data_IF_121486103223
#
_entry.id   IF_121486103223
#
_cell.length_a   1.000
_cell.length_b   1.000
_cell.length_c   1.000
_cell.angle_alpha   90.00
_cell.angle_beta   90.00
_cell.angle_gamma   90.00
#
_symmetry.space_group_name_H-M   'P 1'
#
loop_
_entity.id
_entity.type
_entity.pdbx_description
1 polymer ?
#
# COMPACT_ATOMS: atom_id res chain seq x y z
N UNK A 1 16.46 -8.92 12.64
CA UNK A 1 16.07 -7.85 13.40
C UNK A 1 15.30 -7.23 11.77
N UNK A 2 14.14 -7.04 11.89
CA UNK A 2 13.61 -6.16 10.98
C UNK A 2 13.54 -4.80 11.12
N UNK A 3 13.92 -3.84 10.02
CA UNK A 3 13.94 -2.68 10.45
C UNK A 3 11.81 -1.81 10.56
N UNK A 4 11.71 -0.51 11.26
CA UNK A 4 10.80 -0.52 11.54
C UNK A 4 10.33 0.26 9.83
N UNK A 5 11.29 0.56 9.27
CA UNK A 5 10.70 1.30 7.54
C UNK A 5 11.62 0.46 6.94
N UNK A 6 11.60 0.03 6.04
CA UNK A 6 12.54 -0.74 4.69
C UNK A 6 13.68 0.40 4.49
N UNK A 7 14.94 -0.25 4.33
CA UNK A 7 15.97 0.25 4.54
C UNK A 7 16.64 -0.41 2.93
N UNK A 8 17.38 0.48 2.55
CA UNK A 8 18.16 -0.09 1.15
C UNK A 8 18.88 -0.98 1.51
N UNK A 9 18.43 -2.23 0.74
CA UNK A 9 19.79 -3.42 0.80
C UNK A 9 19.67 -4.10 -0.25
N UNK A 10 20.68 -3.77 -1.36
CA UNK A 10 20.38 -4.17 -2.69
C UNK A 10 21.04 -5.68 -2.34
N UNK A 11 21.40 -6.31 -1.92
CA UNK A 11 21.78 -7.73 -1.74
C UNK A 11 20.70 -8.61 -1.28
N UNK A 12 19.54 -8.04 -0.65
CA UNK A 12 18.38 -8.63 0.03
C UNK A 12 16.98 -8.00 -1.43
N UNK A 13 17.21 -7.54 -2.31
CA UNK A 13 16.53 -6.85 -3.11
C UNK A 13 15.33 -5.56 -2.42
N UNK A 14 16.01 -5.01 -1.73
CA UNK A 14 15.48 -3.53 -1.48
C UNK A 14 16.22 -2.55 -1.54
N UNK A 15 15.52 -1.75 -3.24
CA UNK A 15 16.18 -1.14 -4.12
C UNK A 15 15.92 0.70 -3.36
N UNK A 16 14.99 0.66 -2.43
CA UNK A 16 14.89 2.10 -2.05
C UNK A 16 15.02 1.94 -0.51
N UNK A 17 15.40 3.30 0.44
CA UNK A 17 14.68 3.62 1.61
C UNK A 17 13.76 4.28 1.62
N UNK A 18 12.62 3.92 2.07
CA UNK A 18 11.43 4.72 2.83
C UNK A 18 11.16 4.57 4.21
N UNK A 19 10.30 5.81 4.33
CA UNK A 19 9.49 5.95 5.83
C UNK A 19 9.21 7.74 5.95
N UNK A 20 9.83 8.52 5.36
CA UNK A 20 9.13 9.57 4.88
C UNK A 20 8.29 9.47 4.06
N UNK A 21 6.81 9.84 4.37
CA UNK A 21 5.65 9.95 3.50
C UNK A 21 5.91 10.19 2.07
N UNK A 22 5.20 10.18 1.51
CA UNK A 22 5.36 10.65 -0.10
C UNK A 22 6.37 10.26 -1.06
N UNK A 23 7.62 10.29 -0.27
CA UNK A 23 8.74 9.93 -1.23
C UNK A 23 8.99 8.32 -1.70
N UNK A 24 8.27 7.46 -1.24
CA UNK A 24 7.82 6.37 -2.01
C UNK A 24 6.92 6.36 -3.36
N UNK A 25 6.34 7.13 -3.34
CA UNK A 25 5.43 7.34 -4.21
C UNK A 25 6.08 8.38 -5.73
N UNK A 26 7.29 9.38 -5.17
CA UNK A 26 7.72 9.84 -6.18
C UNK A 26 8.85 9.28 -6.71
N UNK A 27 9.38 8.49 -6.01
CA UNK A 27 10.84 7.25 -6.51
C UNK A 27 9.58 6.40 -7.79
N UNK A 28 8.49 6.12 -7.11
CA UNK A 28 8.04 4.96 -8.09
C UNK A 28 7.34 5.82 -9.29
N UNK A 29 6.97 7.23 -9.04
CA UNK A 29 6.69 8.15 -10.68
C UNK A 29 8.60 8.12 -11.39
N UNK A 30 9.37 8.24 -10.84
CA UNK A 30 10.95 8.84 -11.33
C UNK A 30 11.45 7.60 -12.09
N UNK A 31 10.67 6.17 -11.20
CA UNK A 31 11.58 4.67 -12.09
C UNK A 31 10.59 4.81 -13.43
N UNK A 32 9.34 5.12 -13.17
CA UNK A 32 8.24 4.84 -14.31
C UNK A 32 8.63 5.55 -15.34
N UNK A 33 9.22 6.64 -15.37
CA UNK A 33 9.60 7.71 -16.52
C UNK A 33 11.17 7.45 -16.83
N UNK A 34 11.40 7.06 -15.91
CA UNK A 34 13.01 6.41 -16.44
C UNK A 34 12.92 5.12 -17.33
N UNK A 35 12.13 3.46 -16.89
CA UNK A 35 12.17 2.92 -17.37
C UNK A 35 11.40 3.21 -19.02
N UNK A 36 10.62 4.12 -19.13
CA UNK A 36 9.61 4.51 -20.47
C UNK A 36 10.73 5.03 -20.83
N UNK A 37 11.44 6.16 -20.64
CA UNK A 37 12.91 6.44 -21.31
C UNK A 37 14.19 5.72 -21.88
N UNK A 38 14.23 4.57 -21.31
CA UNK A 38 15.32 3.71 -21.06
C UNK A 38 14.87 2.66 -22.45
N UNK A 39 13.04 2.48 -22.39
CA UNK A 39 12.77 1.68 -23.33
C UNK A 39 12.67 2.16 -24.72
N UNK A 40 12.71 3.80 -24.60
CA UNK A 40 12.19 4.63 -26.09
C UNK A 40 13.74 4.75 -26.35
N UNK A 41 14.80 4.86 -25.75
CA UNK A 41 16.13 4.71 -26.11
C UNK A 41 16.96 4.06 -26.68
N UNK A 42 16.98 2.53 -26.13
CA UNK A 42 17.06 1.39 -26.08
C UNK A 42 16.48 0.22 -26.97
N UNK A 43 15.22 0.36 -27.24
CA UNK A 43 14.16 -0.78 -27.21
C UNK A 43 14.00 -1.56 -26.49
N UNK A 44 12.94 -2.51 -26.40
CA UNK A 44 12.23 -3.34 -25.40
C UNK A 44 13.38 -4.06 -23.78
N UNK A 45 14.34 -4.04 -24.40
CA UNK A 45 15.12 -4.22 -23.06
C UNK A 45 14.87 -3.96 -21.40
N UNK A 46 14.19 -3.14 -21.79
CA UNK A 46 13.63 -2.67 -20.51
C UNK A 46 12.70 -1.63 -20.43
N UNK A 47 11.31 -2.23 -20.37
CA UNK A 47 10.33 -2.18 -19.84
C UNK A 47 9.43 -2.76 -18.75
N UNK A 48 10.29 -2.18 -17.87
CA UNK A 48 9.74 -2.83 -16.22
C UNK A 48 8.42 -2.29 -15.98
N UNK A 49 7.33 -2.84 -15.23
CA UNK A 49 6.24 -2.48 -14.63
C UNK A 49 6.39 -2.28 -13.30
N UNK A 50 6.43 -0.80 -12.83
CA UNK A 50 7.29 -0.31 -11.79
C UNK A 50 5.81 -0.53 -10.74
N UNK A 51 5.42 -1.17 -9.30
CA UNK A 51 4.75 -1.52 -8.79
C UNK A 51 5.31 -0.74 -7.28
N UNK A 52 4.22 0.49 -6.62
CA UNK A 52 4.08 0.89 -5.13
C UNK A 52 2.93 0.28 -4.56
N UNK A 53 3.16 1.06 -3.41
CA UNK A 53 2.28 0.75 -2.09
C UNK A 53 2.41 2.44 -1.81
N UNK A 54 0.60 2.45 -0.99
CA UNK A 54 0.76 3.87 -0.64
C UNK A 54 -0.12 3.60 0.86
N UNK A 55 -0.32 4.13 1.69
CA UNK A 55 -1.00 4.41 2.58
C UNK A 55 -2.14 5.45 2.89
N UNK A 56 -2.71 5.20 3.92
CA UNK A 56 -3.58 6.35 4.19
C UNK A 56 -2.88 8.14 4.27
N UNK A 57 -2.04 7.85 5.36
CA UNK A 57 -0.62 9.57 5.36
C UNK A 57 -0.06 9.72 3.92
N UNK A 58 -0.09 8.55 3.30
CA UNK A 58 1.44 8.99 2.05
C UNK A 58 0.19 9.59 1.33
N UNK A 59 -0.57 9.04 0.76
CA UNK A 59 -1.32 9.54 -0.59
C UNK A 59 -2.15 10.96 0.01
N UNK A 60 -2.40 11.50 1.51
CA UNK A 60 -2.80 12.79 1.31
C UNK A 60 -1.45 13.70 1.18
N UNK A 61 -0.09 13.34 1.09
CA UNK A 61 0.97 14.04 1.68
C UNK A 61 0.75 15.01 0.02
N UNK A 62 1.25 16.37 -0.31
CA UNK A 62 0.88 17.17 -1.27
C UNK A 62 2.47 16.79 -2.33
N UNK A 63 3.41 16.33 -1.85
CA UNK A 63 4.47 14.96 -3.09
C UNK A 63 3.56 14.54 -3.32
N UNK A 64 3.07 13.59 -2.96
CA UNK A 64 2.68 11.84 -3.30
C UNK A 64 1.54 12.82 -4.89
N UNK A 65 0.77 13.79 -4.03
CA UNK A 65 -0.60 14.14 -5.10
C UNK A 65 0.16 14.96 -6.31
N UNK A 66 1.27 15.68 -6.29
CA UNK A 66 2.39 16.34 -7.32
C UNK A 66 2.43 15.05 -8.16
N UNK A 67 3.44 13.84 -7.77
CA UNK A 67 3.58 12.71 -8.74
C UNK A 67 2.23 12.16 -8.92
N UNK A 68 1.36 12.13 -8.69
CA UNK A 68 0.43 11.19 -9.18
C UNK A 68 -0.19 12.38 -10.52
N UNK A 69 -0.41 13.26 -10.24
CA UNK A 69 -0.88 14.54 -11.07
C UNK A 69 -0.03 14.45 -12.54
N UNK A 70 1.43 14.18 -12.28
CA UNK A 70 2.46 14.28 -13.37
C UNK A 70 2.55 12.68 -13.85
N UNK A 71 2.07 12.13 -13.19
CA UNK A 71 2.01 10.18 -13.89
C UNK A 71 1.09 10.09 -14.59
N UNK A 72 -0.28 10.48 -14.72
CA UNK A 72 -1.56 10.60 -15.30
C UNK A 72 -1.46 11.51 -16.03
N UNK A 73 -0.84 12.84 -15.94
CA UNK A 73 -0.47 13.39 -17.26
C UNK A 73 0.64 12.96 -18.57
N UNK A 74 2.18 12.18 -17.69
CA UNK A 74 2.25 11.56 -18.89
C UNK A 74 2.14 10.21 -18.92
N UNK A 75 0.91 10.04 -18.91
CA UNK A 75 -0.01 8.32 -19.11
C UNK A 75 1.13 7.15 -19.15
N UNK A 76 1.74 7.25 -17.50
CA UNK A 76 3.01 6.06 -17.10
C UNK A 76 1.94 4.77 -16.97
N UNK A 77 1.33 4.36 -18.54
CA UNK A 77 0.73 3.07 -18.17
C UNK A 77 2.04 1.90 -17.53
N UNK A 78 3.03 2.04 -17.40
CA UNK A 78 3.99 1.00 -16.55
C UNK A 78 4.33 1.31 -14.66
N UNK A 79 3.29 1.89 -14.61
CA UNK A 79 2.79 2.71 -12.90
C UNK A 79 1.29 1.96 -12.10
N UNK A 80 1.86 0.81 -11.80
CA UNK A 80 0.52 0.19 -10.78
C UNK A 80 1.28 0.40 -9.26
N UNK A 81 -0.39 0.95 -8.76
CA UNK A 81 -0.07 1.85 -7.56
C UNK A 81 -1.45 0.68 -6.77
N UNK A 82 -0.95 0.44 -5.54
CA UNK A 82 -1.87 -0.40 -4.38
C UNK A 82 -1.86 1.03 -3.35
N UNK A 83 -3.15 1.41 -3.29
CA UNK A 83 -3.54 1.70 -1.91
C UNK A 83 -4.28 1.15 -0.73
N UNK A 84 -3.62 1.14 0.24
CA UNK A 84 -4.48 0.24 1.66
C UNK A 84 -5.02 1.06 2.38
N UNK A 85 -6.36 1.09 1.66
CA UNK A 85 -7.09 2.40 2.71
C UNK A 85 -7.94 1.71 3.68
N UNK A 86 -7.60 1.94 4.71
CA UNK A 86 -7.57 1.26 6.08
C UNK A 86 -8.60 2.85 6.96
N UNK A 87 -8.38 3.93 6.48
CA UNK A 87 -9.54 4.91 7.25
C UNK A 87 -8.49 5.08 8.27
N UNK A 88 -7.21 5.04 9.25
CA UNK A 88 -6.54 5.11 10.19
C UNK A 88 -5.11 5.76 9.72
N UNK A 89 -5.13 7.03 10.57
CA UNK A 89 -3.44 7.24 10.62
C UNK A 89 -3.00 7.49 11.88
N UNK A 90 -1.83 7.99 11.49
CA UNK A 90 -1.20 8.37 13.53
C UNK A 90 -1.85 8.78 14.56
N UNK A 91 -2.89 9.07 14.63
CA UNK A 91 -3.16 10.22 15.68
C UNK A 91 -4.91 9.82 15.60
N UNK A 92 -5.40 9.52 14.41
CA UNK A 92 -7.06 10.14 13.83
C UNK A 92 -7.47 9.02 12.85
N UNK A 93 -8.77 9.27 12.82
CA UNK A 93 -9.20 8.19 11.36
C UNK A 93 -9.16 9.85 10.50
N UNK A 94 -9.07 9.14 8.97
CA UNK A 94 -9.13 10.21 7.76
C UNK A 94 -9.97 11.14 7.84
N UNK A 95 -11.26 10.71 7.98
CA UNK A 95 -12.56 11.67 8.05
C UNK A 95 -12.54 12.56 8.42
N UNK A 96 -11.80 12.52 9.78
CA UNK A 96 -11.41 13.99 10.78
C UNK A 96 -10.66 14.73 10.14
N UNK A 97 -9.86 14.80 9.14
CA UNK A 97 -8.63 15.72 8.54
C UNK A 97 -8.76 16.17 7.04
N UNK A 98 -9.76 14.79 6.51
CA UNK A 98 -9.73 14.79 5.00
C UNK A 98 -11.24 14.14 4.36
N UNK A 99 -11.63 15.03 3.10
CA UNK A 99 -13.28 14.87 2.96
C UNK A 99 -12.82 14.42 1.20
N UNK A 100 -11.55 14.50 1.16
CA UNK A 100 -11.41 14.24 -0.23
C UNK A 100 -11.69 12.48 -0.89
N UNK A 101 -12.83 12.52 -2.43
CA UNK A 101 -12.44 11.34 -2.84
C UNK A 101 -11.31 10.93 -3.58
N UNK A 102 -10.71 10.04 -3.42
CA UNK A 102 -9.42 9.80 -3.52
C UNK A 102 -9.63 9.01 -5.37
N UNK A 103 -10.73 8.40 -5.39
CA UNK A 103 -11.22 7.48 -6.62
C UNK A 103 -11.43 8.69 -7.70
N UNK A 104 -12.52 9.30 -7.51
CA UNK A 104 -12.79 10.42 -8.11
C UNK A 104 -11.19 11.56 -8.49
N UNK A 105 -10.39 11.80 -7.43
CA UNK A 105 -9.53 12.84 -7.59
C UNK A 105 -8.28 11.93 -8.76
N UNK A 106 -8.21 10.72 -8.56
CA UNK A 106 -6.80 10.17 -9.56
C UNK A 106 -8.01 9.74 -10.49
N UNK A 107 -8.66 9.38 -11.00
CA UNK A 107 -9.74 9.29 -12.39
C UNK A 107 -9.35 11.22 -12.75
N UNK A 108 -9.80 12.18 -12.16
CA UNK A 108 -10.10 13.01 -12.33
C UNK A 108 -7.86 13.68 -13.31
N UNK A 109 -7.42 12.85 -13.33
CA UNK A 109 -5.43 12.71 -13.01
C UNK A 109 -5.44 11.96 -14.08
N UNK A 110 -6.49 11.33 -14.83
CA UNK A 110 -6.45 9.90 -15.89
C UNK A 110 -5.63 9.03 -15.67
N UNK A 111 -6.24 8.58 -14.13
CA UNK A 111 -5.29 7.24 -14.13
C UNK A 111 -6.74 6.25 -14.36
N UNK A 112 -6.70 4.86 -14.43
CA UNK A 112 -7.51 4.05 -14.28
C UNK A 112 -7.64 3.40 -12.73
N UNK A 113 -8.85 3.76 -12.01
CA UNK A 113 -8.58 3.38 -11.04
C UNK A 113 -10.15 2.09 -10.82
N UNK A 114 -9.34 1.05 -9.66
CA UNK A 114 -9.84 0.01 -9.56
C UNK A 114 -10.42 0.59 -7.53
N UNK A 115 -11.54 -0.02 -7.30
CA UNK A 115 -12.07 0.39 -5.70
C UNK A 115 -12.58 -1.32 -5.22
N UNK A 116 -11.75 -1.78 -4.81
CA UNK A 116 -12.08 -3.54 -4.33
C UNK A 116 -11.93 -3.82 -2.64
N UNK A 117 -12.45 -4.67 -2.20
CA UNK A 117 -12.13 -5.54 -0.84
C UNK A 117 -10.25 -5.69 -0.84
N UNK A 118 -10.09 -5.24 -0.37
CA UNK A 118 -9.13 -5.21 0.10
C UNK A 118 -8.59 -6.83 1.15
N UNK A 119 -9.22 -7.24 1.36
CA UNK A 119 -9.41 -8.45 2.17
C UNK A 119 -9.71 -9.66 1.08
N UNK A 120 -9.93 -9.70 0.18
CA UNK A 120 -10.42 -10.41 -1.19
C UNK A 120 -9.37 -10.95 -1.69
N UNK A 121 -8.12 -12.14 -1.86
CA UNK A 121 -7.27 -12.27 -2.38
C UNK A 121 -7.53 -12.71 -4.23
N UNK A 122 -9.12 -12.66 -4.16
CA UNK A 122 -9.15 -13.21 -5.42
C UNK A 122 -9.37 -11.53 -6.42
N UNK A 123 -10.02 -11.17 -5.78
CA UNK A 123 -10.38 -9.59 -6.05
C UNK A 123 -8.97 -8.83 -6.16
N UNK A 124 -8.17 -8.80 -5.27
CA UNK A 124 -6.91 -8.49 -5.60
C UNK A 124 -5.91 -8.96 -6.48
N UNK A 125 -5.87 -9.96 -6.64
CA UNK A 125 -5.58 -10.85 -8.12
C UNK A 125 -5.95 -10.36 -9.29
N UNK A 126 -7.67 -10.05 -9.53
CA UNK A 126 -8.08 -9.70 -10.58
C UNK A 126 -7.71 -8.27 -10.66
N UNK A 127 -7.48 -7.07 -9.60
CA UNK A 127 -6.92 -6.28 -9.95
C UNK A 127 -5.91 -5.83 -10.78
N UNK A 128 -4.85 -6.62 -10.03
CA UNK A 128 -3.71 -6.64 -10.43
C UNK A 128 -3.56 -7.05 -12.17
N UNK A 129 -4.12 -8.42 -12.45
CA UNK A 129 -4.18 -8.36 -13.60
C UNK A 129 -4.75 -7.22 -14.52
N UNK A 130 -5.80 -6.53 -13.88
CA UNK A 130 -6.91 -5.63 -15.41
C UNK A 130 -5.75 -4.34 -14.82
N UNK A 131 -4.55 -3.87 -14.26
CA UNK A 131 -3.97 -3.16 -13.96
C UNK A 131 -2.68 -3.24 -15.28
N UNK A 132 -2.38 -4.61 -15.09
CA UNK A 132 -0.97 -5.04 -16.18
C UNK A 132 -1.94 -5.29 -17.42
N UNK A 133 -3.39 -5.24 -18.02
CA UNK A 133 -3.56 -4.98 -19.27
C UNK A 133 -4.11 -3.41 -19.84
N UNK A 134 -3.50 -2.84 -18.36
CA UNK A 134 -4.26 -1.05 -19.23
C UNK A 134 -3.03 -0.71 -19.53
N UNK A 135 -2.74 -0.24 -21.08
CA UNK A 135 -1.71 -0.15 -21.41
C UNK A 135 -1.63 1.55 -21.94
N UNK A 136 -2.36 2.38 -21.62
CA UNK A 136 -2.24 3.59 -22.17
C UNK A 136 -2.57 4.73 -20.68
N UNK A 137 -2.70 4.49 -19.47
CA UNK A 137 -2.50 5.27 -18.11
C UNK A 137 -2.23 4.78 -17.29
N UNK A 138 -1.56 5.13 -16.16
CA UNK A 138 -1.05 4.39 -14.82
C UNK A 138 -2.44 4.09 -14.09
N UNK A 139 -1.90 3.17 -13.24
CA UNK A 139 -3.06 2.19 -12.28
C UNK A 139 -3.17 2.66 -11.09
N UNK A 140 -4.20 2.98 -10.34
CA UNK A 140 -4.50 2.90 -9.16
C UNK A 140 -5.48 2.08 -8.62
N UNK A 141 -5.35 1.25 -7.42
CA UNK A 141 -6.04 -0.30 -6.66
C UNK A 141 -6.26 0.29 -5.57
N UNK A 142 -7.08 0.94 -5.16
CA UNK A 142 -7.99 0.93 -3.75
C UNK A 142 -7.99 -0.16 -3.14
N UNK A 143 -7.85 -0.66 -2.30
CA UNK A 143 -8.02 -1.89 -1.57
C UNK A 143 -8.67 -1.68 -0.16
N UNK A 144 -9.45 -1.74 0.32
CA UNK A 144 -10.35 -1.20 1.63
C UNK A 144 -10.13 -2.47 2.45
N UNK A 145 -9.16 -2.07 3.58
CA UNK A 145 -9.27 -2.50 4.46
C UNK A 145 -9.20 -2.22 5.87
N UNK A 146 -8.93 -3.71 7.00
CA UNK A 146 -9.08 -2.86 8.53
C UNK A 146 -7.76 -2.67 9.06
N UNK A 147 -7.63 -1.92 9.75
CA UNK A 147 -6.36 -1.56 10.25
C UNK A 147 -6.31 -2.92 11.54
N UNK A 148 -5.23 -3.33 11.65
CA UNK A 148 -5.24 -4.45 12.70
C UNK A 148 -5.86 -5.64 12.44
N UNK A 149 -6.28 -6.11 11.54
CA UNK A 149 -7.27 -7.32 10.76
C UNK A 149 -6.95 -8.40 11.86
N UNK A 150 -7.70 -8.93 12.36
CA UNK A 150 -8.03 -9.85 13.27
C UNK A 150 -7.02 -9.92 14.80
N UNK A 151 -7.14 -8.46 14.80
CA UNK A 151 -6.77 -8.12 16.32
C UNK A 151 -8.20 -8.14 17.49
N UNK A 152 -7.04 -8.72 18.38
CA UNK A 152 -8.44 -8.96 19.54
C UNK A 152 -7.85 -8.46 21.02
N UNK A 153 -8.42 -8.22 21.96
CA UNK A 153 -7.93 -7.86 22.98
C UNK A 153 -7.87 -9.10 24.28
N UNK A 154 -7.67 -9.07 25.23
CA UNK A 154 -7.69 -9.72 26.38
C UNK A 154 -8.64 -10.59 26.21
N UNK A 155 -10.16 -10.14 26.62
CA UNK A 155 -11.19 -11.30 26.30
C UNK A 155 -11.85 -11.59 25.36
N UNK A 156 -10.95 -11.21 24.13
CA UNK A 156 -11.51 -11.67 22.77
C UNK A 156 -12.21 -10.64 22.00
N UNK A 157 -12.30 -9.81 22.57
CA UNK A 157 -13.27 -8.73 21.73
C UNK A 157 -12.34 -8.11 20.39
N UNK A 158 -12.95 -7.70 19.41
CA UNK A 158 -12.50 -7.38 18.27
C UNK A 158 -11.56 -5.60 18.59
N UNK A 159 -10.11 -5.52 18.41
CA UNK A 159 -9.45 -4.25 18.79
C UNK A 159 -9.16 -4.09 17.12
N UNK A 160 -9.80 -4.38 16.16
CA UNK A 160 -9.79 -3.62 14.66
C UNK A 160 -10.30 -2.21 14.42
N UNK A 161 -9.54 -1.41 13.61
CA UNK A 161 -9.77 -0.12 13.38
C UNK A 161 -9.59 0.79 14.20
N UNK A 162 -8.39 0.29 15.37
CA UNK A 162 -7.96 1.27 16.35
C UNK A 162 -6.92 2.22 16.02
N UNK A 163 -6.83 3.72 16.22
CA UNK A 163 -6.07 4.03 16.54
C UNK A 163 -4.66 3.66 16.94
N UNK A 164 -4.87 3.11 18.04
CA UNK A 164 -3.82 2.38 18.80
C UNK A 164 -2.85 1.53 18.22
N UNK A 165 -3.29 0.96 16.71
CA UNK A 165 -2.96 -0.35 16.71
C UNK A 165 -1.73 -0.08 15.50
N UNK A 166 -1.79 1.66 15.49
CA UNK A 166 -1.30 2.08 14.12
C UNK A 166 0.38 2.49 14.46
N UNK A 167 1.50 1.83 14.25
CA UNK A 167 2.53 1.57 14.42
C UNK A 167 3.03 1.26 15.57
N UNK A 168 2.00 0.64 16.73
CA UNK A 168 2.19 0.14 17.96
C UNK A 168 2.45 -1.05 18.38
N UNK A 169 3.54 -1.64 18.73
CA UNK A 169 3.04 -3.28 19.38
C UNK A 169 1.95 -3.59 19.82
N UNK A 170 1.08 -4.87 19.61
CA UNK A 170 0.00 -5.01 19.91
C UNK A 170 0.05 -5.01 21.61
N UNK A 171 0.77 -5.53 22.24
CA UNK A 171 0.87 -5.40 23.52
C UNK A 171 0.68 -3.62 24.25
N UNK A 172 1.01 -3.14 23.67
CA UNK A 172 0.96 -1.27 23.68
C UNK A 172 -0.01 -0.27 22.76
N UNK A 173 -0.38 -1.51 22.15
CA UNK A 173 -1.82 -1.08 21.81
C UNK A 173 -3.37 -0.68 22.22
N UNK A 174 -3.45 -2.24 23.47
CA UNK A 174 -4.45 -2.44 24.05
C UNK A 174 -4.98 -3.67 23.68
N UNK A 175 -4.19 -4.11 22.50
CA UNK A 175 -4.53 -5.57 21.87
C UNK A 175 -3.82 -6.61 22.80
N UNK A 176 -4.34 -7.97 22.78
CA UNK A 176 -3.29 -8.86 23.41
C UNK A 176 -2.62 -9.89 22.07
N UNK A 177 -0.82 -10.01 22.56
CA UNK A 177 -0.57 -10.48 21.51
C UNK A 177 -1.49 -12.24 20.99
N UNK A 178 -1.27 -12.86 22.62
CA UNK A 178 -1.60 -14.01 22.03
C UNK A 178 -2.64 -14.27 21.65
N UNK A 179 -3.73 -13.71 22.21
CA UNK A 179 -5.33 -14.01 22.19
C UNK A 179 -5.37 -13.67 20.25
N UNK A 180 -4.63 -12.71 19.75
CA UNK A 180 -4.71 -12.22 18.60
C UNK A 180 -4.20 -13.44 17.72
N UNK A 181 -2.78 -13.86 18.34
CA UNK A 181 -2.38 -15.09 17.29
C UNK A 181 -3.41 -16.48 17.28
N UNK A 182 -3.99 -16.33 18.39
CA UNK A 182 -5.43 -17.40 18.72
C UNK A 182 -6.12 -17.39 17.37
N UNK A 183 -6.56 -16.05 17.46
CA UNK A 183 -8.00 -15.83 16.70
C UNK A 183 -7.29 -16.14 15.63
N UNK A 184 -6.06 -15.81 14.91
CA UNK A 184 -5.75 -15.19 13.54
C UNK A 184 -5.89 -17.46 12.87
N UNK A 185 -5.56 -18.26 14.11
CA UNK A 185 -5.77 -19.75 13.88
C UNK A 185 -4.22 -19.81 14.03
N UNK A 186 -3.04 -19.11 14.79
CA UNK A 186 -1.97 -19.76 14.75
C UNK A 186 -1.33 -19.91 16.45
N UNK A 187 -0.22 -20.33 16.61
CA UNK A 187 0.66 -20.37 17.72
C UNK A 187 0.91 -19.30 18.38
N UNK A 188 0.66 -18.94 19.82
CA UNK A 188 1.24 -18.31 20.35
C UNK A 188 3.04 -18.59 20.95
N UNK A 189 3.07 -19.35 20.83
CA UNK A 189 4.32 -20.37 21.60
C UNK A 189 5.43 -20.45 19.79
N UNK A 190 4.75 -20.46 18.89
CA UNK A 190 5.38 -20.70 17.46
C UNK A 190 5.18 -19.60 16.36
N UNK A 191 4.52 -18.55 16.96
CA UNK A 191 4.26 -17.12 16.20
C UNK A 191 4.75 -17.15 14.50
N UNK A 192 6.36 -17.86 14.16
CA UNK A 192 6.62 -17.52 12.90
C UNK A 192 6.14 -19.23 12.05
N UNK A 193 5.29 -20.11 12.63
CA UNK A 193 5.37 -21.12 12.10
C UNK A 193 3.94 -21.20 10.58
N UNK A 194 4.68 -21.71 9.42
CA UNK A 194 4.21 -21.19 8.14
C UNK A 194 3.22 -22.39 8.66
N UNK A 195 1.63 -21.48 7.59
CA UNK A 195 0.77 -23.06 7.84
C UNK A 195 0.97 -23.35 6.36
N UNK A 196 0.17 -24.78 7.04
CA UNK A 196 0.60 -25.84 5.65
C UNK A 196 -0.65 -25.29 4.36
N UNK A 197 -0.40 -25.65 3.29
CA UNK A 197 -1.50 -25.25 1.78
C UNK A 197 -2.50 -25.49 2.16
#
# INVERSE_FOLDING_TARGET
VTPGHPERNVERGIENTSGPLGQGHTFAVGAAIAAKWFNARYGEIHNPTIYAFISDGGIQEEISQGAGRMAGHLKLDNLIMYYDSNEIQLSTSCNEVSSENVAMKYEAWGWYVQDIDGHDPDAIRQAIINAQNETSRPSLIIGHTSMGKGCVNAEGASWEGKTSTHGQPLSKSGASFEATIKNLGGDPENPFQIFPD
#
